data_IF_540238159699
#
_entry.id   IF_540238159699
#
_cell.length_a   1.000
_cell.length_b   1.000
_cell.length_c   1.000
_cell.angle_alpha   90.00
_cell.angle_beta   90.00
_cell.angle_gamma   90.00
#
_symmetry.space_group_name_H-M   'P 1'
#
loop_
_entity.id
_entity.type
_entity.pdbx_description
1 polymer ?
#
# COMPACT_ATOMS: atom_id res chain seq x y z
N UNK A 1 13.01 11.48 -21.09
CA UNK A 1 12.61 12.06 -20.28
C UNK A 1 13.29 11.12 -19.00
N UNK A 2 14.41 11.89 -18.28
CA UNK A 2 14.80 11.23 -17.25
C UNK A 2 13.97 10.76 -16.54
N UNK A 3 13.45 9.34 -15.74
CA UNK A 3 12.65 9.05 -14.57
C UNK A 3 12.89 9.53 -13.51
N UNK A 4 12.16 10.42 -12.96
CA UNK A 4 12.31 11.05 -11.84
C UNK A 4 11.95 10.29 -10.61
N UNK A 5 10.93 8.81 -10.93
CA UNK A 5 11.58 7.56 -9.99
C UNK A 5 12.12 6.53 -10.39
N UNK A 6 12.46 6.14 -9.21
CA UNK A 6 13.26 4.41 -9.48
C UNK A 6 11.98 3.07 -9.89
N UNK A 7 12.38 3.43 -11.11
CA UNK A 7 11.36 2.02 -11.84
C UNK A 7 11.15 0.72 -10.77
N UNK A 8 12.79 0.37 -10.27
CA UNK A 8 12.95 -0.68 -9.54
C UNK A 8 12.07 -0.70 -8.16
N UNK A 9 12.28 0.33 -7.79
CA UNK A 9 11.62 0.42 -6.33
C UNK A 9 10.05 0.47 -5.96
N UNK A 10 9.17 0.22 -5.05
CA UNK A 10 7.61 0.62 -4.97
C UNK A 10 7.26 1.68 -4.35
N UNK A 11 6.16 2.25 -4.78
CA UNK A 11 6.65 3.63 -4.34
C UNK A 11 6.49 4.01 -2.78
N UNK A 12 5.89 3.17 -1.73
CA UNK A 12 6.55 3.12 -0.69
C UNK A 12 7.57 3.40 -0.67
N UNK A 13 8.83 2.72 -1.52
CA UNK A 13 10.19 2.58 -0.84
C UNK A 13 11.09 3.79 -1.65
N UNK A 14 10.21 4.72 -2.72
CA UNK A 14 10.60 6.45 -3.24
C UNK A 14 11.16 6.62 -2.25
N UNK A 15 12.44 7.37 -2.41
CA UNK A 15 12.58 8.50 -1.42
C UNK A 15 11.77 9.68 -1.75
N UNK A 16 11.19 10.69 -0.38
CA UNK A 16 10.06 11.62 -0.71
C UNK A 16 10.31 12.71 -0.99
N UNK A 17 11.60 13.22 -1.54
CA UNK A 17 11.97 14.20 -2.37
C UNK A 17 11.86 13.66 -3.89
N UNK A 18 11.51 12.96 -4.43
CA UNK A 18 11.66 12.30 -5.85
C UNK A 18 9.79 12.48 -5.75
N UNK A 19 9.02 11.64 -5.14
CA UNK A 19 7.72 11.46 -4.96
C UNK A 19 7.18 13.31 -5.10
N UNK A 20 7.71 14.33 -3.98
CA UNK A 20 7.23 15.41 -4.36
C UNK A 20 7.78 16.06 -5.52
N UNK A 21 9.02 15.61 -6.36
CA UNK A 21 9.06 16.53 -7.54
C UNK A 21 8.22 15.89 -8.65
N UNK A 22 8.26 14.93 -8.58
CA UNK A 22 6.72 13.92 -9.61
C UNK A 22 5.91 14.82 -9.92
N UNK A 23 5.06 15.15 -7.97
CA UNK A 23 3.66 15.56 -8.04
C UNK A 23 3.69 16.45 -8.64
N UNK A 24 4.66 17.60 -8.12
CA UNK A 24 4.87 18.76 -8.47
C UNK A 24 4.88 19.33 -10.34
N UNK A 25 5.67 18.11 -10.25
CA UNK A 25 6.04 17.73 -12.22
C UNK A 25 4.15 17.99 -12.78
N UNK A 26 3.57 16.94 -12.17
CA UNK A 26 2.44 16.59 -13.00
C UNK A 26 1.12 17.39 -12.70
N UNK A 27 1.19 17.88 -11.37
CA UNK A 27 0.24 19.21 -10.98
C UNK A 27 0.28 20.51 -12.14
N UNK A 28 1.90 20.75 -12.14
CA UNK A 28 2.27 21.89 -13.18
C UNK A 28 1.62 22.04 -14.47
N UNK A 29 1.79 20.70 -14.87
CA UNK A 29 1.30 20.30 -16.16
C UNK A 29 0.09 20.08 -16.14
N UNK A 30 -0.38 19.80 -15.59
CA UNK A 30 -2.00 19.17 -15.28
C UNK A 30 -3.12 20.23 -14.05
N UNK A 31 -3.42 21.13 -14.36
CA UNK A 31 -3.95 21.94 -12.70
C UNK A 31 -5.44 21.21 -12.74
N UNK A 32 -5.99 20.63 -13.25
CA UNK A 32 -7.13 19.53 -12.97
C UNK A 32 -6.84 18.58 -12.27
N UNK A 33 -5.82 18.08 -11.74
CA UNK A 33 -5.30 17.45 -11.04
C UNK A 33 -5.02 18.06 -9.10
N UNK A 34 -4.70 19.51 -8.90
CA UNK A 34 -4.26 20.03 -7.88
C UNK A 34 -5.58 19.73 -6.50
N UNK A 35 -6.98 19.68 -7.35
CA UNK A 35 -7.90 19.06 -6.50
C UNK A 35 -7.36 17.79 -5.62
N UNK A 36 -6.67 17.02 -6.32
CA UNK A 36 -6.34 15.25 -5.83
C UNK A 36 -4.84 15.25 -5.28
N UNK A 37 -3.92 16.49 -5.19
CA UNK A 37 -2.68 16.37 -4.49
C UNK A 37 -2.90 15.82 -2.76
N UNK A 38 -3.81 15.68 -2.42
CA UNK A 38 -4.00 15.41 -0.97
C UNK A 38 -4.50 13.89 -0.78
N UNK A 39 -4.89 13.58 -2.49
CA UNK A 39 -6.34 12.45 -2.80
C UNK A 39 -5.11 10.99 -3.52
N UNK A 40 -3.63 11.53 -3.54
CA UNK A 40 -2.87 10.44 -3.46
C UNK A 40 -2.55 9.37 -2.84
N UNK A 41 -2.73 7.77 -3.03
CA UNK A 41 -2.94 7.17 -3.97
C UNK A 41 -4.16 7.62 -4.49
N UNK A 42 -4.85 7.77 -6.17
CA UNK A 42 -5.80 7.75 -6.12
C UNK A 42 -6.14 6.48 -6.83
N UNK A 43 -6.52 5.39 -6.16
CA UNK A 43 -6.59 3.98 -5.93
C UNK A 43 -7.94 4.17 -5.35
N UNK A 44 -7.97 4.51 -4.47
CA UNK A 44 -9.04 4.62 -3.01
C UNK A 44 -10.34 5.55 -4.07
N UNK A 45 -10.23 6.29 -4.82
CA UNK A 45 -10.97 7.11 -5.32
C UNK A 45 -11.34 6.89 -6.35
N UNK A 46 -10.59 6.07 -7.16
CA UNK A 46 -11.22 5.27 -8.46
C UNK A 46 -12.59 4.12 -8.42
N UNK A 47 -12.10 3.45 -7.01
CA UNK A 47 -13.05 2.75 -6.52
C UNK A 47 -14.39 2.71 -5.73
N UNK A 48 -13.95 4.81 -5.06
CA UNK A 48 -14.87 4.90 -4.68
C UNK A 48 -16.10 5.13 -5.55
N UNK A 49 -15.44 6.02 -6.68
CA UNK A 49 -16.34 7.00 -7.86
C UNK A 49 -16.89 5.50 -8.63
N UNK A 50 -16.07 4.42 -8.64
CA UNK A 50 -17.31 3.48 -9.63
C UNK A 50 -18.27 2.93 -8.84
N UNK A 51 -17.65 2.47 -7.28
CA UNK A 51 -18.90 1.75 -6.86
C UNK A 51 -20.01 2.70 -6.31
N UNK A 52 -20.04 4.31 -6.07
CA UNK A 52 -21.12 4.94 -6.16
C UNK A 52 -22.00 5.14 -7.45
N UNK A 53 -21.07 4.69 -8.57
CA UNK A 53 -21.65 4.75 -9.95
C UNK A 53 -22.70 3.27 -10.22
N UNK A 54 -22.11 2.36 -9.64
CA UNK A 54 -22.74 0.65 -9.90
C UNK A 54 -23.94 1.11 -8.61
N UNK A 55 -24.06 1.89 -7.74
CA UNK A 55 -25.11 2.17 -7.18
C UNK A 55 -26.00 2.81 -7.47
N UNK A 56 -26.12 4.34 -8.02
CA UNK A 56 -26.91 4.42 -8.67
C UNK A 56 -27.60 4.43 -9.90
N UNK A 57 -26.77 3.52 -10.83
CA UNK A 57 -26.85 3.34 -11.76
C UNK A 57 -28.26 2.24 -11.92
N UNK A 58 -28.58 1.41 -10.76
CA UNK A 58 -29.40 0.33 -10.02
C UNK A 58 -29.57 -1.04 -10.51
N UNK A 59 -28.02 -1.08 -11.27
CA UNK A 59 -27.94 -2.77 -11.70
C UNK A 59 -27.42 -3.90 -10.49
N UNK A 60 -27.05 -2.99 -9.70
CA UNK A 60 -27.15 -3.76 -8.53
C UNK A 60 -28.21 -4.22 -7.54
N UNK A 61 -29.41 -3.48 -7.63
CA UNK A 61 -30.46 -3.99 -6.65
C UNK A 61 -31.44 -4.40 -7.43
N UNK A 62 -31.34 -4.96 -8.99
CA UNK A 62 -32.42 -5.56 -9.48
C UNK A 62 -32.69 -6.88 -9.83
N UNK A 63 -31.12 -7.64 -9.54
CA UNK A 63 -30.81 -8.91 -10.09
C UNK A 63 -30.22 -9.84 -8.85
N UNK A 64 -30.75 -9.65 -7.62
CA UNK A 64 -30.96 -10.88 -6.61
C UNK A 64 -32.42 -11.44 -6.38
N UNK A 65 -32.70 -12.21 -7.75
CA UNK A 65 -34.03 -13.41 -7.82
C UNK A 65 -32.94 -14.26 -7.90
N UNK A 66 -32.73 -14.88 -6.58
CA UNK A 66 -32.70 -16.46 -6.11
C UNK A 66 -31.71 -17.06 -6.95
N UNK A 67 -30.36 -17.41 -6.88
CA UNK A 67 -29.59 -18.84 -7.53
C UNK A 67 -28.58 -19.16 -6.77
N UNK A 68 -28.38 -20.18 -5.57
CA UNK A 68 -27.67 -21.18 -5.40
C UNK A 68 -27.15 -21.73 -6.40
N UNK A 69 -26.50 -20.93 -7.24
CA UNK A 69 -25.59 -21.71 -8.14
C UNK A 69 -24.79 -21.04 -9.06
N UNK A 70 -23.03 -22.00 -9.11
CA UNK A 70 -22.11 -21.44 -10.20
C UNK A 70 -21.53 -20.48 -9.55
N UNK A 71 -20.34 -20.44 -8.54
CA UNK A 71 -19.00 -20.58 -8.33
C UNK A 71 -18.34 -19.97 -9.62
N UNK A 72 -18.18 -18.37 -9.18
CA UNK A 72 -17.39 -17.80 -10.91
C UNK A 72 -15.81 -18.25 -10.35
N UNK A 73 -15.44 -19.00 -11.61
CA UNK A 73 -13.85 -19.22 -11.65
C UNK A 73 -12.61 -17.93 -11.32
N UNK A 74 -12.15 -17.40 -10.25
CA UNK A 74 -11.13 -16.61 -10.85
C UNK A 74 -10.02 -17.69 -11.28
N UNK A 75 -9.80 -17.28 -12.81
CA UNK A 75 -8.39 -18.11 -13.28
C UNK A 75 -7.23 -18.15 -12.55
N UNK A 76 -7.39 -19.17 -11.97
CA UNK A 76 -5.78 -19.38 -11.55
C UNK A 76 -4.61 -19.84 -12.26
N UNK A 77 -4.14 -19.47 -12.79
CA UNK A 77 -2.85 -20.01 -13.75
C UNK A 77 -2.18 -20.89 -12.94
N UNK A 78 -2.29 -22.22 -12.49
CA UNK A 78 -1.47 -22.93 -11.94
C UNK A 78 -1.12 -23.62 -13.17
N UNK A 79 0.07 -22.99 -13.25
CA UNK A 79 1.19 -24.21 -14.17
C UNK A 79 1.20 -24.99 -13.27
N UNK A 80 0.70 -26.50 -13.79
CA UNK A 80 1.03 -28.05 -13.32
C UNK A 80 2.94 -28.11 -13.51
N UNK A 81 3.08 -27.96 -12.17
CA UNK A 81 4.55 -28.86 -11.99
C UNK A 81 4.24 -30.38 -11.50
N UNK A 82 4.60 -31.09 -12.64
CA UNK A 82 4.65 -32.28 -12.25
C UNK A 82 5.59 -33.04 -11.11
N UNK A 83 5.77 -34.26 -10.39
CA UNK A 83 6.63 -34.47 -9.82
C UNK A 83 7.55 -35.12 -10.36
N UNK A 84 9.17 -35.02 -10.16
CA UNK A 84 9.82 -36.29 -10.41
C UNK A 84 11.03 -36.17 -9.07
N UNK A 85 10.73 -36.83 -7.85
CA UNK A 85 11.71 -37.94 -8.23
C UNK A 85 13.05 -37.69 -7.42
N UNK A 86 13.21 -38.13 -6.71
CA UNK A 86 14.43 -38.33 -5.37
C UNK A 86 16.07 -37.61 -5.98
N UNK A 87 17.08 -37.09 -5.23
CA UNK A 87 18.19 -37.61 -5.04
C UNK A 87 18.49 -37.12 -3.24
N UNK A 88 19.45 -38.42 -3.04
CA UNK A 88 19.59 -38.23 -1.63
C UNK A 88 21.61 -37.58 -1.64
N UNK A 89 22.27 -36.86 -0.64
CA UNK A 89 23.46 -37.44 0.26
C UNK A 89 24.30 -35.96 -0.53
N UNK A 90 25.06 -35.29 -0.03
CA UNK A 90 25.59 -35.43 1.41
C UNK A 90 26.94 -34.54 1.66
N UNK A 91 27.04 -34.23 2.92
CA UNK A 91 28.74 -33.86 3.45
C UNK A 91 29.71 -33.02 2.55
N UNK A 92 30.07 -31.93 3.31
CA UNK A 92 31.35 -31.65 3.66
C UNK A 92 31.97 -29.72 3.49
N UNK A 93 31.88 -29.78 4.85
CA UNK A 93 33.19 -29.48 6.26
C UNK A 93 34.25 -28.91 5.26
N UNK A 94 34.79 -27.24 5.90
CA UNK A 94 36.14 -26.79 5.76
C UNK A 94 36.73 -26.22 4.50
N UNK A 95 37.52 -25.03 5.42
CA UNK A 95 38.40 -24.72 4.18
C UNK A 95 38.55 -22.81 4.28
N UNK A 96 38.41 -22.22 5.44
CA UNK A 96 40.00 -21.33 5.42
C UNK A 96 40.23 -20.76 4.50
N UNK A 97 40.42 -19.53 4.30
CA UNK A 97 41.44 -18.85 3.87
C UNK A 97 41.79 -17.04 4.11
N UNK A 98 42.23 -16.28 4.97
CA UNK A 98 42.75 -14.95 5.20
C UNK A 98 44.07 -15.63 4.70
N UNK A 99 45.47 -14.19 4.76
CA UNK A 99 44.88 -12.55 4.19
C UNK A 99 45.98 -12.10 3.46
N UNK A 100 46.59 -11.15 3.96
CA UNK A 100 46.41 -9.29 2.80
C UNK A 100 47.58 -9.26 2.18
N UNK A 101 47.78 -7.63 2.05
CA UNK A 101 47.37 -6.56 2.43
C UNK A 101 48.02 -5.15 1.60
N UNK A 102 47.02 -3.97 1.91
CA UNK A 102 48.57 -2.90 1.38
C UNK A 102 47.53 -1.70 1.13
N UNK A 103 47.70 -0.75 2.19
CA UNK A 103 48.46 0.52 2.02
C UNK A 103 47.71 1.66 1.46
N UNK A 104 47.04 2.47 2.76
CA UNK A 104 47.62 4.08 3.02
C UNK A 104 47.35 5.13 1.59
N UNK A 105 46.50 6.14 1.47
CA UNK A 105 46.82 7.32 0.65
C UNK A 105 45.80 8.17 1.70
N UNK A 106 46.67 9.01 2.37
CA UNK A 106 45.92 10.65 3.28
C UNK A 106 46.05 11.22 1.93
N UNK A 107 44.40 11.88 2.01
CA UNK A 107 44.25 13.40 1.32
C UNK A 107 42.79 13.87 2.21
N UNK A 108 43.29 14.97 2.90
CA UNK A 108 42.86 16.40 3.38
C UNK A 108 42.28 16.53 2.18
N UNK A 109 40.98 16.67 2.32
CA UNK A 109 39.54 17.30 2.05
C UNK A 109 38.78 17.87 2.65
N UNK A 110 38.84 19.29 3.03
CA UNK A 110 38.22 19.98 3.94
C UNK A 110 36.85 20.62 3.17
N UNK A 111 35.69 19.92 3.59
CA UNK A 111 34.51 20.43 3.22
C UNK A 111 34.07 21.83 4.12
N UNK A 112 34.22 22.89 3.30
CA UNK A 112 33.47 24.47 3.78
C UNK A 112 32.07 23.71 4.75
N UNK A 113 32.13 24.22 5.63
CA UNK A 113 30.68 24.56 6.14
C UNK A 113 29.47 25.78 5.85
N UNK A 114 28.56 24.89 4.90
CA UNK A 114 27.62 25.63 4.64
C UNK A 114 26.42 25.35 5.65
N UNK A 115 26.39 26.21 6.60
CA UNK A 115 25.35 26.32 7.27
C UNK A 115 24.09 27.11 7.20
N UNK A 116 23.81 26.41 5.76
CA UNK A 116 22.19 26.12 5.64
C UNK A 116 21.42 25.91 6.31
N UNK A 117 21.26 26.38 7.77
CA UNK A 117 20.02 26.57 8.16
C UNK A 117 18.44 26.55 7.38
N UNK A 118 18.53 25.50 7.02
CA UNK A 118 17.05 25.12 6.46
C UNK A 118 16.46 24.74 7.39
N UNK A 119 15.57 25.86 7.81
CA UNK A 119 14.57 25.99 8.36
C UNK A 119 13.35 24.99 7.90
N UNK A 120 13.25 23.74 7.65
CA UNK A 120 12.28 22.56 7.25
C UNK A 120 11.06 22.60 8.20
N UNK A 121 10.90 23.69 8.13
CA UNK A 121 8.82 23.73 8.63
C UNK A 121 8.56 23.04 7.88
N UNK A 122 8.35 21.48 8.29
CA UNK A 122 7.37 20.75 7.79
C UNK A 122 6.14 21.03 7.36
N UNK A 123 5.54 20.64 6.24
CA UNK A 123 4.54 21.39 5.96
C UNK A 123 3.21 21.03 6.62
N UNK A 124 2.35 21.68 7.01
CA UNK A 124 1.55 21.44 7.91
C UNK A 124 0.95 20.48 7.48
N UNK A 125 0.38 20.76 6.24
CA UNK A 125 -0.15 19.11 5.20
C UNK A 125 0.43 17.68 4.92
N UNK A 126 2.11 17.62 5.66
CA UNK A 126 2.36 16.54 5.93
C UNK A 126 2.20 15.91 7.26
N UNK A 127 1.94 16.80 7.82
CA UNK A 127 1.84 16.03 8.99
C UNK A 127 0.31 15.83 9.36
N UNK A 128 -0.83 16.71 8.87
CA UNK A 128 -2.30 15.88 8.47
C UNK A 128 -2.17 14.35 7.64
N UNK A 129 -0.68 14.09 7.03
CA UNK A 129 -0.82 12.57 6.27
C UNK A 129 -0.16 11.61 7.33
N UNK A 130 0.59 12.24 8.30
CA UNK A 130 1.22 11.53 9.11
C UNK A 130 -0.07 11.36 10.38
N UNK A 131 -0.72 11.73 10.89
CA UNK A 131 -2.11 11.79 11.67
C UNK A 131 -2.59 10.86 11.08
N UNK A 132 -3.15 10.72 9.81
CA UNK A 132 -3.95 9.47 9.06
C UNK A 132 -3.23 8.21 9.44
N UNK A 133 -1.97 8.41 8.91
CA UNK A 133 -1.27 7.02 8.83
C UNK A 133 -1.32 6.35 10.49
N UNK A 134 -1.41 7.29 11.59
CA UNK A 134 -1.14 6.54 12.60
C UNK A 134 -2.88 6.11 13.10
N UNK A 135 -3.92 6.91 12.48
CA UNK A 135 -5.24 6.04 12.78
C UNK A 135 -5.41 4.83 12.35
N UNK A 136 -4.59 4.74 10.71
CA UNK A 136 -4.83 3.46 10.37
C UNK A 136 -4.21 2.37 10.91
N UNK A 137 -2.98 2.83 11.33
CA UNK A 137 -2.01 2.07 12.34
C UNK A 137 -2.91 1.58 13.23
N UNK A 138 -3.03 2.10 13.92
CA UNK A 138 -3.87 2.14 15.43
C UNK A 138 -4.97 1.46 15.13
N UNK A 139 -6.42 1.49 13.76
CA UNK A 139 -6.72 0.72 13.34
C UNK A 139 -5.98 -0.82 13.13
N UNK A 140 -5.35 -0.92 12.69
CA UNK A 140 -4.79 -2.48 11.92
C UNK A 140 -4.49 -3.33 13.55
N UNK A 141 -3.68 -2.53 14.25
CA UNK A 141 -3.08 -2.79 15.38
C UNK A 141 -4.78 -3.96 16.37
N UNK A 142 -5.87 -2.66 16.08
CA UNK A 142 -6.81 -3.53 17.09
C UNK A 142 -7.56 -4.54 16.32
N UNK A 143 -7.37 -4.68 15.01
CA UNK A 143 -7.69 -6.35 14.22
C UNK A 143 -6.77 -7.43 15.20
N UNK A 144 -5.12 -7.25 15.01
CA UNK A 144 -4.76 -7.96 15.41
C UNK A 144 -3.07 -7.53 15.63
N UNK A 145 -2.97 -7.57 16.60
CA UNK A 145 -1.36 -6.87 17.28
C UNK A 145 -0.62 -8.22 16.61
N UNK A 146 -1.10 -9.37 16.39
CA UNK A 146 0.29 -10.34 15.85
C UNK A 146 0.89 -10.37 14.61
N UNK A 147 -0.52 -10.04 13.44
CA UNK A 147 -0.09 -9.47 12.15
C UNK A 147 0.41 -8.35 12.16
N UNK A 148 1.84 -8.45 11.46
CA UNK A 148 2.46 -7.51 11.13
C UNK A 148 2.31 -5.84 10.79
N UNK A 149 2.07 -5.76 11.45
CA UNK A 149 0.88 -3.96 11.17
C UNK A 149 1.42 -2.80 10.99
N UNK A 150 3.03 -3.10 10.11
CA UNK A 150 3.80 -2.14 9.73
C UNK A 150 3.60 -2.77 8.36
N UNK A 151 3.70 -3.80 7.81
CA UNK A 151 3.39 -4.32 6.80
C UNK A 151 1.90 -4.22 5.85
N UNK A 152 1.28 -4.06 7.01
CA UNK A 152 -0.46 -3.96 6.36
C UNK A 152 -0.03 -2.52 5.80
N UNK A 153 0.04 -1.93 7.34
CA UNK A 153 -0.06 -0.36 6.79
C UNK A 153 0.50 -0.01 5.36
N UNK A 154 1.93 -0.94 5.22
CA UNK A 154 2.29 0.08 3.98
C UNK A 154 1.88 -0.15 2.55
N UNK A 155 0.71 -1.50 2.50
CA UNK A 155 -0.46 -2.01 1.76
C UNK A 155 -1.58 -0.89 1.62
N UNK A 156 -1.86 -0.53 2.75
CA UNK A 156 -3.31 0.36 3.13
C UNK A 156 -2.71 1.79 2.48
N UNK A 157 -2.19 2.39 2.49
CA UNK A 157 -1.17 3.46 2.42
C UNK A 157 -0.93 3.54 1.00
N UNK A 158 -0.23 2.59 0.71
CA UNK A 158 0.09 2.34 -0.93
C UNK A 158 -1.31 2.10 -2.05
N UNK A 159 -2.20 1.36 -1.51
CA UNK A 159 -3.54 1.44 -1.77
C UNK A 159 -4.61 2.80 -1.50
N UNK A 160 -4.04 4.09 -1.43
CA UNK A 160 -4.45 5.25 -0.74
C UNK A 160 -5.57 5.17 0.56
N UNK A 161 -5.27 4.14 1.50
CA UNK A 161 -6.24 4.44 2.57
C UNK A 161 -5.36 4.70 3.71
N UNK A 162 -5.44 6.27 3.82
CA UNK A 162 -3.82 6.77 4.76
C UNK A 162 -5.13 7.96 5.78
N UNK A 163 -6.59 7.36 6.15
CA UNK A 163 -7.09 7.91 7.29
C UNK A 163 -8.00 7.44 7.77
N UNK A 164 -8.35 7.90 9.32
CA UNK A 164 -9.21 6.76 9.70
C UNK A 164 -10.61 7.36 8.38
N UNK A 165 -11.12 8.49 8.53
CA UNK A 165 -11.65 8.79 7.87
C UNK A 165 -12.08 7.63 6.42
N UNK A 166 -11.23 7.46 5.69
CA UNK A 166 -10.85 6.58 4.48
C UNK A 166 -11.67 5.65 4.68
N UNK A 167 -11.20 5.22 5.93
CA UNK A 167 -11.68 2.94 6.35
C UNK A 167 -12.93 3.65 6.21
N UNK A 168 -13.66 4.54 7.65
CA UNK A 168 -15.22 4.81 8.11
C UNK A 168 -15.68 4.52 6.19
N UNK A 169 -15.11 5.40 5.30
CA UNK A 169 -16.02 5.87 4.47
C UNK A 169 -16.03 4.51 3.47
N UNK A 170 -14.85 3.10 3.53
CA UNK A 170 -14.70 2.04 2.64
C UNK A 170 -15.70 1.10 3.55
N UNK A 171 -15.87 1.32 5.28
CA UNK A 171 -16.96 0.43 5.69
C UNK A 171 -18.35 0.50 5.47
N UNK A 172 -18.68 1.94 4.49
CA UNK A 172 -19.71 1.92 4.25
C UNK A 172 -20.35 1.24 2.65
N UNK A 173 -18.74 0.86 1.91
CA UNK A 173 -19.12 0.20 0.94
C UNK A 173 -19.91 -1.18 1.10
N UNK A 174 -20.51 -1.85 -0.30
CA UNK A 174 -20.63 -3.08 -0.36
C UNK A 174 -19.56 -3.82 -0.03
N UNK A 175 -20.25 -5.47 0.61
CA UNK A 175 -19.33 -6.54 1.04
C UNK A 175 -18.41 -6.95 -0.22
N UNK A 176 -19.46 -6.59 -1.09
CA UNK A 176 -18.39 -7.03 -2.82
C UNK A 176 -17.05 -6.59 -3.06
N UNK A 177 -17.12 -5.43 -3.14
CA UNK A 177 -16.77 -4.07 -3.73
C UNK A 177 -15.03 -3.64 -2.46
N UNK A 178 -16.05 -3.87 -1.43
CA UNK A 178 -15.09 -3.84 -0.19
C UNK A 178 -14.10 -4.75 -0.10
N UNK A 179 -14.26 -6.23 -0.17
CA UNK A 179 -13.60 -7.41 -0.43
C UNK A 179 -12.86 -7.45 -1.68
N UNK A 180 -13.04 -6.78 -2.92
CA UNK A 180 -12.59 -6.73 -3.88
C UNK A 180 -11.54 -5.55 -4.06
N UNK A 181 -12.01 -4.39 -3.23
CA UNK A 181 -10.72 -3.56 -2.92
C UNK A 181 -9.36 -3.89 -2.39
N UNK A 182 -10.05 -4.98 -1.22
CA UNK A 182 -8.94 -5.35 -0.05
C UNK A 182 -7.91 -6.42 -0.91
N UNK A 183 -8.62 -7.19 -1.96
CA UNK A 183 -8.20 -8.10 -2.44
C UNK A 183 -6.85 -8.03 -3.60
N UNK A 184 -7.56 -6.83 -4.50
CA UNK A 184 -6.94 -6.56 -5.81
C UNK A 184 -5.81 -5.45 -5.48
N UNK A 185 -6.09 -4.39 -4.47
CA UNK A 185 -5.65 -3.21 -4.59
C UNK A 185 -4.71 -3.20 -3.20
N UNK A 186 -5.36 -3.81 -1.94
CA UNK A 186 -4.63 -3.57 -1.02
C UNK A 186 -3.46 -4.90 -0.75
N UNK A 187 -4.03 -6.15 -1.94
CA UNK A 187 -3.58 -7.09 -2.04
C UNK A 187 -3.42 -8.00 -0.75
N UNK A 188 -4.58 -8.06 0.13
CA UNK A 188 -4.78 -9.09 1.23
C UNK A 188 -5.32 -10.56 0.85
N UNK A 189 -5.07 -11.20 1.63
CA UNK A 189 -4.67 -12.92 1.63
C UNK A 189 -6.34 -13.23 1.66
N UNK A 190 -6.65 -14.21 2.07
CA UNK A 190 -8.43 -14.58 2.03
C UNK A 190 -8.14 -14.20 3.86
N UNK A 191 -7.45 -14.42 4.70
CA UNK A 191 -7.83 -14.66 5.82
C UNK A 191 -7.40 -13.36 6.25
N UNK A 192 -6.40 -12.38 6.16
CA UNK A 192 -6.48 -11.20 6.37
C UNK A 192 -7.50 -10.14 5.60
N UNK A 193 -8.13 -10.60 4.74
CA UNK A 193 -9.41 -9.99 3.90
C UNK A 193 -10.64 -9.82 4.80
N UNK A 194 -10.68 -11.33 5.40
CA UNK A 194 -12.04 -11.18 6.59
C UNK A 194 -11.93 -11.15 7.16
N UNK A 195 -10.64 -10.42 8.54
CA UNK A 195 -10.18 -10.04 9.27
C UNK A 195 -10.81 -8.85 9.28
N UNK A 196 -10.09 -7.93 8.54
CA UNK A 196 -10.05 -6.80 8.40
C UNK A 196 -11.68 -6.18 7.29
N UNK A 197 -12.37 -7.36 7.16
CA UNK A 197 -13.94 -6.94 6.26
C UNK A 197 -14.40 -6.97 7.68
N UNK A 198 -14.64 -8.07 8.22
CA UNK A 198 -14.76 -7.83 9.88
C UNK A 198 -15.11 -6.79 10.60
N UNK A 199 -13.52 -6.41 10.87
CA UNK A 199 -13.20 -5.19 11.63
C UNK A 199 -14.08 -3.49 11.58
N UNK A 200 -13.80 -3.36 9.82
CA UNK A 200 -14.46 -2.44 8.94
C UNK A 200 -16.17 -2.52 9.29
N UNK A 201 -16.79 -4.07 9.35
CA UNK A 201 -18.00 -3.92 9.56
C UNK A 201 -18.31 -3.42 11.27
N UNK A 202 -17.67 -3.85 12.08
CA UNK A 202 -18.03 -3.38 13.17
C UNK A 202 -18.02 -1.78 14.04
N UNK A 203 -16.74 -1.55 13.15
CA UNK A 203 -16.49 -0.03 12.95
C UNK A 203 -17.93 1.10 12.29
N UNK A 204 -18.76 0.22 11.76
CA UNK A 204 -20.03 1.14 11.18
C UNK A 204 -21.29 0.21 12.36
N UNK A 205 -20.65 -0.24 13.06
CA UNK A 205 -21.81 -0.74 14.08
C UNK A 205 -21.82 0.22 15.19
N UNK A 206 -20.33 0.78 15.56
CA UNK A 206 -20.45 1.22 16.96
C UNK A 206 -20.64 2.68 16.53
N UNK A 207 -20.77 3.19 15.60
CA UNK A 207 -21.15 4.42 15.18
C UNK A 207 -22.85 5.17 15.48
N UNK A 208 -23.23 3.89 15.23
CA UNK A 208 -25.03 3.66 15.44
C UNK A 208 -25.33 4.46 16.75
N UNK A 209 -24.87 3.74 17.71
CA UNK A 209 -25.11 4.40 19.34
C UNK A 209 -25.15 5.19 19.72
#
# INVERSE_FOLDING_TARGET
MPTILDVKLRWGEQETSRKRELLSTVLSSHPAFTKYESSWPILYYCYQSLGQLRTKTGEGAKKRLNNNSARSTCKRNNTRRSPSVLSIASTETAGRNSPPPRMSVRGNHRPSQTTATTSNAASPRYLQMMKGEEEVMKFLRSINSALGSARLLDRFVSAGVTSGARLEDMAKWSVADRDTFLRCEVRLNAFECKLVSDALHRMVSDTQE
#
